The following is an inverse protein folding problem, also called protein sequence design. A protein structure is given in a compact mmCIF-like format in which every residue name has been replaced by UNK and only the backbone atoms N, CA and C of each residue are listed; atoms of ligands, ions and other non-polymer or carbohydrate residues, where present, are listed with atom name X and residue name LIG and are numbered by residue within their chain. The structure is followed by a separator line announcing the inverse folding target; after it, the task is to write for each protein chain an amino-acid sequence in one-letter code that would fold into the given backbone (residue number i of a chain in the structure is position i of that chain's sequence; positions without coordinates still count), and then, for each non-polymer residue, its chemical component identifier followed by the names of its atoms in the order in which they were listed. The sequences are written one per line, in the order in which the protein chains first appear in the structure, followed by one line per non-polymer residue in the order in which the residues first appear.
data_IF_379432954103
#
_entry.id   IF_379432954103
#
_cell.length_a   1.000
_cell.length_b   1.000
_cell.length_c   1.000
_cell.angle_alpha   90.00
_cell.angle_beta   90.00
_cell.angle_gamma   90.00
#
_symmetry.space_group_name_H-M   'P 1'
#
loop_
_entity.id
_entity.type
_entity.pdbx_description
1 polymer ?
#
# COMPACT_ATOMS: atom_id res chain seq x y z
N UNK A 1 -13.62 9.99 -16.91
CA UNK A 1 -12.41 11.03 -16.47
C UNK A 1 -11.22 9.86 -16.40
N UNK A 2 -9.85 10.66 -16.84
CA UNK A 2 -8.87 10.59 -16.50
C UNK A 2 -8.00 10.62 -15.54
N UNK A 3 -6.82 10.20 -15.10
CA UNK A 3 -5.38 10.80 -14.15
C UNK A 3 -4.09 11.74 -15.06
N UNK A 4 -4.12 12.79 -14.62
CA UNK A 4 -3.34 13.45 -15.47
C UNK A 4 -2.24 13.93 -14.49
N UNK A 5 -1.34 14.68 -14.97
CA UNK A 5 0.11 14.83 -14.42
C UNK A 5 0.19 16.32 -14.12
N UNK A 6 0.95 16.80 -13.48
CA UNK A 6 1.23 18.18 -12.84
C UNK A 6 1.84 19.09 -13.98
N UNK A 7 1.60 20.39 -13.58
CA UNK A 7 2.76 21.03 -14.74
C UNK A 7 4.15 21.11 -13.77
N UNK A 8 5.42 20.83 -14.96
CA UNK A 8 7.00 21.24 -14.27
C UNK A 8 7.26 22.76 -13.32
N UNK A 9 6.83 22.75 -12.21
CA UNK A 9 7.11 24.05 -11.46
C UNK A 9 8.46 23.33 -10.51
N UNK A 10 9.27 24.28 -10.67
CA UNK A 10 10.64 24.45 -9.69
C UNK A 10 10.17 24.12 -8.05
N UNK A 11 11.11 23.66 -7.16
CA UNK A 11 10.93 22.75 -6.14
C UNK A 11 9.12 22.49 -5.52
N UNK A 12 8.57 21.94 -6.97
CA UNK A 12 7.29 21.28 -6.39
C UNK A 12 7.10 19.70 -7.01
N UNK A 13 6.83 18.78 -5.92
CA UNK A 13 7.39 17.39 -6.21
C UNK A 13 5.86 17.54 -6.90
N UNK A 14 6.46 16.17 -8.51
CA UNK A 14 5.64 15.97 -9.67
C UNK A 14 4.26 15.19 -8.50
N UNK A 15 3.09 15.12 -9.01
CA UNK A 15 1.88 15.24 -8.77
C UNK A 15 0.99 14.61 -9.33
N UNK A 16 0.05 13.15 -9.13
CA UNK A 16 -0.86 12.74 -10.16
C UNK A 16 -2.27 13.36 -9.68
N UNK A 17 -3.39 13.63 -10.25
CA UNK A 17 -5.09 14.25 -10.02
C UNK A 17 -5.72 13.36 -11.08
N UNK A 18 -6.86 13.43 -10.63
CA UNK A 18 -8.19 12.96 -11.25
C UNK A 18 -9.31 14.37 -11.60
N UNK A 19 -9.40 13.86 -13.52
CA UNK A 19 -9.93 15.28 -13.90
C UNK A 19 -10.54 14.84 -14.67
N UNK A 20 -11.76 15.72 -15.24
CA UNK A 20 -12.37 15.48 -16.67
C UNK A 20 -11.58 15.97 -17.79
N UNK A 21 -10.63 16.75 -17.40
CA UNK A 21 -9.95 18.18 -18.18
C UNK A 21 -8.73 17.96 -17.83
N UNK A 22 -7.49 17.96 -18.84
CA UNK A 22 -6.06 18.65 -17.92
C UNK A 22 -5.98 19.81 -17.79
N UNK A 23 -6.31 19.86 -16.20
CA UNK A 23 -6.13 21.30 -15.65
C UNK A 23 -5.57 21.44 -14.71
N UNK A 24 -4.72 22.38 -15.12
CA UNK A 24 -3.44 22.51 -14.53
C UNK A 24 -3.34 23.35 -13.17
N UNK A 25 -4.88 24.98 -12.90
CA UNK A 25 -4.67 25.13 -11.32
C UNK A 25 -5.47 24.27 -10.66
N UNK A 26 -5.35 23.77 -9.16
CA UNK A 26 -6.40 23.81 -8.29
C UNK A 26 -7.80 23.79 -8.43
N UNK A 27 -8.64 23.27 -8.26
CA UNK A 27 -9.95 22.71 -8.24
C UNK A 27 -10.77 22.31 -7.20
N UNK A 28 -11.85 22.53 -6.56
CA UNK A 28 -13.08 21.87 -6.22
C UNK A 28 -13.55 20.88 -6.47
N UNK A 29 -13.34 20.14 -5.53
CA UNK A 29 -13.82 18.61 -6.30
C UNK A 29 -14.29 18.12 -4.58
N UNK A 30 -15.37 16.76 -5.06
CA UNK A 30 -16.08 15.95 -3.84
C UNK A 30 -15.60 14.32 -3.90
N UNK A 31 -15.61 13.76 -2.98
CA UNK A 31 -15.30 12.09 -2.86
C UNK A 31 -16.56 11.96 -2.25
N UNK A 32 -17.28 11.15 -3.40
CA UNK A 32 -18.65 10.31 -2.82
C UNK A 32 -18.74 9.49 -2.41
N UNK A 33 -19.08 9.04 -1.27
CA UNK A 33 -19.48 7.67 -0.63
C UNK A 33 -20.53 6.99 -0.11
N UNK A 34 -20.68 5.78 -0.18
CA UNK A 34 -21.61 4.92 -0.22
C UNK A 34 -21.99 4.93 1.91
N UNK A 35 -23.11 4.03 1.92
CA UNK A 35 -23.59 3.93 3.29
C UNK A 35 -21.87 3.01 3.84
N UNK A 36 -21.61 3.43 4.71
CA UNK A 36 -20.14 3.29 5.45
C UNK A 36 -20.53 2.70 7.11
N UNK A 37 -21.52 3.45 7.32
CA UNK A 37 -21.93 3.79 8.78
C UNK A 37 -23.10 2.64 9.08
N UNK A 38 -23.14 1.63 10.12
CA UNK A 38 -24.42 1.19 10.50
C UNK A 38 -25.56 2.08 11.64
N UNK A 39 -25.15 3.15 11.73
CA UNK A 39 -25.85 4.47 12.18
C UNK A 39 -24.82 5.35 12.12
N UNK A 40 -25.66 6.32 11.53
CA UNK A 40 -25.31 7.91 10.75
C UNK A 40 -24.85 8.58 11.94
N UNK A 41 -23.88 9.15 11.62
CA UNK A 41 -22.89 10.22 12.80
C UNK A 41 -23.95 11.22 12.94
N UNK A 42 -24.13 11.55 14.09
CA UNK A 42 -24.72 12.67 14.76
C UNK A 42 -24.10 14.05 14.85
N UNK A 43 -22.74 14.32 14.64
CA UNK A 43 -21.80 15.02 14.45
C UNK A 43 -20.50 14.91 13.37
N UNK A 44 -20.60 15.92 12.44
CA UNK A 44 -19.26 15.91 11.62
C UNK A 44 -18.19 15.74 12.20
N UNK A 45 -17.28 14.85 11.17
CA UNK A 45 -15.97 14.39 11.78
C UNK A 45 -15.16 15.00 10.88
N UNK A 46 -14.27 16.10 11.71
CA UNK A 46 -13.27 16.83 10.80
C UNK A 46 -11.84 16.84 11.73
N UNK A 47 -11.02 16.81 10.69
CA UNK A 47 -9.61 16.78 10.97
C UNK A 47 -8.49 17.11 9.80
N UNK A 48 -7.97 18.18 10.20
CA UNK A 48 -7.36 19.00 8.45
C UNK A 48 -8.27 19.37 7.59
N UNK A 49 -7.93 19.14 6.42
CA UNK A 49 -8.75 19.25 5.30
C UNK A 49 -10.05 18.08 4.66
N UNK A 50 -9.87 17.23 6.03
CA UNK A 50 -11.01 16.08 5.76
C UNK A 50 -12.11 16.15 6.90
N UNK A 51 -13.38 16.81 5.95
CA UNK A 51 -14.61 16.80 6.68
C UNK A 51 -15.58 15.83 6.00
N UNK A 52 -16.04 15.03 6.80
CA UNK A 52 -17.01 13.87 6.77
C UNK A 52 -18.48 14.65 6.96
N UNK A 53 -19.03 14.51 5.72
CA UNK A 53 -20.66 15.53 5.79
C UNK A 53 -21.81 13.99 5.30
N UNK A 54 -22.75 14.75 5.84
CA UNK A 54 -24.19 13.95 5.29
C UNK A 54 -24.66 14.88 3.82
N UNK A 55 -25.02 14.51 2.57
CA UNK A 55 -25.14 14.90 1.51
C UNK A 55 -26.68 15.33 1.71
N UNK A 56 -26.91 16.68 1.06
CA UNK A 56 -28.54 17.07 1.03
C UNK A 56 -28.98 17.13 -0.36
N UNK A 57 -29.74 16.38 -0.76
CA UNK A 57 -30.70 15.61 -0.25
C UNK A 57 -30.23 14.35 -0.11
N UNK A 58 -30.33 13.89 1.12
CA UNK A 58 -29.67 12.32 1.36
C UNK A 58 -30.11 11.40 0.46
N UNK A 59 -29.08 11.37 -0.63
CA UNK A 59 -28.94 10.07 -1.89
C UNK A 59 -28.45 8.87 -0.82
N UNK A 60 -29.97 7.66 -1.35
CA UNK A 60 -29.40 6.32 -0.74
C UNK A 60 -28.01 5.58 -0.75
N UNK A 61 -28.17 5.71 -2.24
CA UNK A 61 -26.87 4.97 -2.46
C UNK A 61 -25.48 5.85 -2.12
N UNK A 62 -24.98 7.07 -2.30
CA UNK A 62 -23.79 7.80 -1.93
C UNK A 62 -24.45 9.27 -0.82
N UNK A 63 -25.01 8.24 0.11
CA UNK A 63 -25.18 9.71 1.57
C UNK A 63 -24.07 10.63 2.28
N UNK A 64 -23.11 10.08 1.66
CA UNK A 64 -21.86 11.07 2.73
C UNK A 64 -20.99 11.43 1.67
N UNK A 65 -20.15 12.47 1.77
CA UNK A 65 -19.22 13.22 0.98
C UNK A 65 -18.26 13.91 2.06
N UNK A 66 -16.83 13.82 0.89
CA UNK A 66 -15.77 14.62 1.66
C UNK A 66 -15.41 15.50 0.63
N UNK A 67 -15.44 16.84 0.72
CA UNK A 67 -15.41 18.01 -0.02
C UNK A 67 -14.04 18.88 -0.08
N UNK A 68 -13.54 19.12 -1.03
CA UNK A 68 -11.99 19.61 -0.88
C UNK A 68 -12.43 21.11 -1.45
N UNK A 69 -12.23 22.31 -1.00
CA UNK A 69 -11.96 23.85 -1.43
C UNK A 69 -10.65 23.82 -2.62
N UNK A 70 -11.30 24.41 -3.95
CA UNK A 70 -9.47 24.82 -4.85
C UNK A 70 -8.34 24.77 -3.90
N UNK A 71 -8.67 25.77 -2.64
CA UNK A 71 -7.68 26.62 -1.49
C UNK A 71 -7.38 25.44 -0.60
N UNK A 72 -7.77 24.26 -0.22
CA UNK A 72 -7.20 23.23 0.09
C UNK A 72 -5.96 22.99 0.62
N UNK A 73 -5.88 22.37 1.60
CA UNK A 73 -4.36 21.98 1.95
C UNK A 73 -3.78 20.62 1.22
N UNK A 74 -5.17 20.22 0.95
CA UNK A 74 -4.49 18.42 -0.52
C UNK A 74 -4.04 19.49 -2.00
N UNK A 75 -4.30 20.63 -2.11
CA UNK A 75 -3.13 21.70 -3.37
C UNK A 75 -2.17 21.96 -3.14
N UNK A 76 -1.64 22.08 -1.76
CA UNK A 76 -0.65 22.27 -1.20
C UNK A 76 0.42 21.75 -1.60
N UNK A 77 1.40 21.80 -2.63
CA UNK A 77 2.41 20.80 -3.12
C UNK A 77 3.82 21.55 -2.76
N UNK A 78 5.32 21.30 -2.21
CA UNK A 78 5.94 21.71 -2.42
C UNK A 78 7.27 20.69 -2.30
N UNK A 79 8.92 21.02 -2.15
CA UNK A 79 9.97 19.66 -2.23
C UNK A 79 9.75 18.32 -1.72
N UNK A 80 8.82 18.63 -0.65
CA UNK A 80 8.97 17.51 0.09
C UNK A 80 7.70 16.35 -0.14
N UNK A 81 8.69 15.16 -0.71
CA UNK A 81 7.82 14.07 -1.77
C UNK A 81 7.15 13.54 -0.53
N UNK A 82 6.48 13.63 0.60
CA UNK A 82 5.58 13.30 1.35
C UNK A 82 5.14 14.23 2.10
N UNK A 83 3.75 15.07 2.42
CA UNK A 83 3.23 16.04 2.89
C UNK A 83 3.11 15.64 4.10
N UNK A 84 3.61 15.60 5.29
CA UNK A 84 3.50 15.24 6.40
C UNK A 84 2.26 15.31 7.83
N UNK A 85 1.86 16.76 7.21
CA UNK A 85 1.03 17.11 8.04
C UNK A 85 -0.74 16.44 7.91
N UNK A 86 -0.46 16.62 6.01
CA UNK A 86 -1.77 15.74 5.68
C UNK A 86 -1.59 14.27 5.24
N UNK A 87 -0.30 14.10 5.77
CA UNK A 87 -0.70 12.46 6.35
C UNK A 87 -0.78 12.22 7.38
N UNK A 88 -0.62 12.96 8.25
CA UNK A 88 -1.04 12.72 9.59
C UNK A 88 -2.56 13.33 10.11
N UNK A 89 -3.19 14.23 9.36
CA UNK A 89 -4.47 14.45 9.43
C UNK A 89 -5.39 13.52 8.48
N UNK A 90 -4.71 12.61 7.43
CA UNK A 90 -5.48 11.27 7.35
C UNK A 90 -5.67 10.38 8.10
N UNK A 91 -4.76 9.84 8.45
CA UNK A 91 -4.58 9.04 9.93
C UNK A 91 -5.45 9.19 10.91
N UNK A 92 -5.14 10.52 11.12
CA UNK A 92 -6.22 10.68 12.57
C UNK A 92 -7.80 10.79 12.42
N UNK A 93 -8.11 11.22 10.93
CA UNK A 93 -9.30 10.70 10.11
C UNK A 93 -9.63 9.43 9.77
N UNK A 94 -9.25 8.93 9.77
CA UNK A 94 -9.29 7.05 9.86
C UNK A 94 -9.82 6.90 10.79
N UNK A 95 -8.56 7.14 11.96
CA UNK A 95 -9.38 6.32 13.21
C UNK A 95 -10.51 7.23 13.92
N UNK A 96 -10.56 8.19 13.72
CA UNK A 96 -11.76 9.05 14.21
C UNK A 96 -13.27 8.25 13.47
N UNK A 97 -12.76 8.22 12.48
CA UNK A 97 -14.33 7.12 11.67
C UNK A 97 -13.70 5.74 11.97
N UNK A 98 -13.03 5.24 12.45
CA UNK A 98 -13.23 3.78 12.68
C UNK A 98 -13.96 3.95 14.08
N UNK A 99 -13.43 4.56 14.54
CA UNK A 99 -14.04 4.65 16.37
C UNK A 99 -15.92 5.54 16.12
N UNK A 100 -16.35 5.66 15.26
CA UNK A 100 -17.80 6.35 15.15
C UNK A 100 -18.99 4.86 14.79
N UNK A 101 -18.28 3.35 14.08
CA UNK A 101 -19.00 2.88 13.99
C UNK A 101 -19.15 2.62 12.32
N UNK A 102 -18.08 1.73 12.12
CA UNK A 102 -18.31 1.31 10.54
C UNK A 102 -19.14 0.42 10.10
N UNK A 103 -19.71 -0.32 8.65
CA UNK A 103 -19.95 -1.16 8.31
C UNK A 103 -18.74 -2.07 8.11
N UNK A 104 -18.82 -3.61 8.00
CA UNK A 104 -17.98 -4.17 6.94
C UNK A 104 -17.31 -3.66 5.96
N UNK A 105 -16.09 -3.44 6.11
CA UNK A 105 -15.18 -2.63 4.72
C UNK A 105 -15.45 -1.40 4.83
N UNK A 106 -16.09 -1.21 5.22
CA UNK A 106 -16.49 0.52 5.39
C UNK A 106 -14.99 1.61 5.67
N UNK A 107 -13.95 1.53 6.09
CA UNK A 107 -12.85 1.89 6.31
C UNK A 107 -11.85 1.73 4.96
N UNK A 108 -11.74 0.40 4.62
CA UNK A 108 -11.14 0.30 3.22
C UNK A 108 -12.00 0.93 2.09
N UNK A 109 -13.27 1.20 2.21
CA UNK A 109 -14.30 1.69 1.09
C UNK A 109 -13.41 3.29 1.31
N UNK A 110 -13.24 3.83 1.95
CA UNK A 110 -13.31 5.43 2.66
C UNK A 110 -11.76 5.91 2.44
N UNK A 111 -11.13 4.86 2.90
CA UNK A 111 -9.37 4.75 2.55
C UNK A 111 -9.33 4.93 0.78
N UNK A 112 -9.30 3.74 0.23
CA UNK A 112 -9.34 3.73 -1.56
C UNK A 112 -10.52 5.02 -2.24
N UNK A 113 -11.68 5.56 -1.42
CA UNK A 113 -12.06 6.43 -2.20
C UNK A 113 -11.38 7.55 -2.49
N UNK A 114 -10.84 7.95 -1.24
CA UNK A 114 -10.16 9.03 -0.68
C UNK A 114 -8.66 8.94 -2.00
N UNK A 115 -7.92 7.88 -1.59
CA UNK A 115 -6.73 7.40 -2.67
C UNK A 115 -6.90 7.67 -3.63
N UNK A 116 -8.24 7.38 -4.38
CA UNK A 116 -8.77 7.79 -6.30
C UNK A 116 -8.44 9.06 -6.48
N UNK A 117 -8.95 9.96 -5.24
CA UNK A 117 -9.69 11.11 -5.68
C UNK A 117 -8.49 12.46 -5.93
N UNK A 118 -8.09 11.92 -4.77
CA UNK A 118 -6.90 13.14 -4.37
C UNK A 118 -6.13 13.34 -5.10
N UNK A 119 -5.20 14.69 -4.99
CA UNK A 119 -4.31 14.92 -5.75
C UNK A 119 -2.87 14.72 -5.20
N UNK A 120 -2.11 13.72 -5.53
CA UNK A 120 -1.07 12.91 -4.75
C UNK A 120 0.58 13.06 -5.37
N UNK A 121 1.65 13.51 -4.35
CA UNK A 121 2.96 13.23 -5.23
C UNK A 121 3.01 11.37 -5.41
N UNK A 122 3.81 11.40 -6.20
CA UNK A 122 4.13 9.42 -6.46
C UNK A 122 4.50 8.72 -5.48
N UNK A 123 5.22 9.55 -4.30
CA UNK A 123 5.49 8.79 -2.98
C UNK A 123 4.06 8.79 -2.44
N UNK A 124 3.33 9.29 -2.19
CA UNK A 124 1.61 9.33 -1.76
C UNK A 124 0.80 8.21 -2.24
N UNK A 125 1.09 8.46 -3.72
CA UNK A 125 0.00 7.02 -3.51
C UNK A 125 0.64 6.12 -2.97
N UNK A 126 1.19 5.96 -2.94
CA UNK A 126 1.71 4.23 -2.06
C UNK A 126 1.04 4.62 -1.05
N UNK A 127 1.53 5.24 0.14
CA UNK A 127 0.87 5.61 0.88
C UNK A 127 -0.39 5.88 1.79
N UNK A 128 -1.13 6.69 0.50
CA UNK A 128 -2.70 6.70 1.02
C UNK A 128 -3.04 5.56 0.53
N UNK A 129 -2.98 4.49 -0.39
CA UNK A 129 -3.40 2.91 -0.83
C UNK A 129 -2.82 2.11 0.83
N UNK A 130 -1.56 2.17 0.32
CA UNK A 130 -1.18 1.20 1.10
C UNK A 130 -0.50 0.96 2.50
N UNK A 131 -0.49 2.36 2.78
CA UNK A 131 0.00 2.77 4.16
C UNK A 131 1.99 2.31 4.23
N UNK A 132 2.76 2.83 3.08
CA UNK A 132 3.77 2.72 2.86
C UNK A 132 4.20 3.48 3.39
N UNK A 133 5.14 4.07 3.84
CA UNK A 133 6.50 4.52 4.49
C UNK A 133 7.49 4.18 4.52
N UNK A 134 8.46 4.31 2.84
CA UNK A 134 9.95 4.45 2.96
C UNK A 134 10.72 4.52 3.86
N UNK A 135 10.75 6.02 4.25
CA UNK A 135 11.59 6.80 5.18
C UNK A 135 11.10 5.64 6.57
N UNK A 136 9.88 5.93 6.62
CA UNK A 136 9.65 5.39 8.18
C UNK A 136 9.66 4.06 8.51
N UNK A 137 10.29 2.94 7.17
CA UNK A 137 10.42 1.64 7.16
C UNK A 137 9.07 0.61 7.17
N UNK A 138 7.93 1.12 6.67
CA UNK A 138 6.52 -0.13 6.98
C UNK A 138 5.86 0.41 6.02
N UNK A 139 4.63 -0.77 5.54
CA UNK A 139 3.66 -0.60 4.82
C UNK A 139 2.17 -1.56 5.58
N UNK A 140 1.74 -1.14 5.22
CA UNK A 140 -0.15 -2.26 5.63
C UNK A 140 -0.01 -3.01 4.33
N UNK A 141 -0.39 -4.23 5.02
CA UNK A 141 -0.63 -5.76 4.07
C UNK A 141 -2.19 -5.79 4.08
N UNK A 142 -2.70 -5.73 2.72
CA UNK A 142 -4.35 -5.88 2.48
C UNK A 142 -4.18 -7.49 1.72
N UNK A 143 -5.66 -7.50 1.84
CA UNK A 143 -6.19 -8.53 0.73
C UNK A 143 -5.94 -8.56 -0.75
N UNK A 144 -5.89 -9.42 -1.94
CA UNK A 144 -5.19 -9.35 -2.96
C UNK A 144 -3.57 -8.69 -2.97
N UNK A 145 -2.88 -8.31 -1.90
CA UNK A 145 -1.45 -8.43 -2.34
C UNK A 145 -1.16 -9.94 -1.84
N UNK A 146 0.53 -10.02 -2.23
CA UNK A 146 1.51 -11.07 -1.75
C UNK A 146 2.36 -10.70 -0.62
N UNK A 147 2.77 -11.59 0.20
CA UNK A 147 4.04 -11.01 0.75
C UNK A 147 4.74 -12.13 0.59
N UNK A 148 6.14 -12.03 0.04
CA UNK A 148 7.29 -12.49 -0.24
C UNK A 148 8.06 -12.64 1.14
N UNK A 149 8.38 -13.55 1.49
CA UNK A 149 9.61 -13.77 2.08
C UNK A 149 10.75 -14.88 1.83
N UNK A 150 11.89 -13.79 1.74
CA UNK A 150 13.20 -13.98 1.26
C UNK A 150 14.44 -14.51 2.75
N UNK A 151 14.05 -15.92 2.74
CA UNK A 151 15.22 -16.39 3.80
C UNK A 151 16.34 -16.81 3.33
N UNK A 152 17.91 -16.41 3.75
CA UNK A 152 18.82 -16.76 3.77
C UNK A 152 19.37 -17.70 4.15
N UNK A 153 19.85 -18.36 3.16
CA UNK A 153 20.43 -19.62 4.00
C UNK A 153 21.88 -19.74 4.55
N UNK A 154 21.69 -20.05 6.04
CA UNK A 154 23.13 -19.86 6.75
C UNK A 154 23.69 -21.27 6.14
N UNK A 155 25.50 -21.60 6.05
CA UNK A 155 26.09 -22.70 6.17
C UNK A 155 26.88 -22.92 7.47
N UNK A 156 26.72 -23.42 7.67
CA UNK A 156 27.12 -24.42 8.87
C UNK A 156 28.46 -24.24 8.89
N UNK A 157 29.84 -23.09 9.32
CA UNK A 157 31.06 -23.31 9.49
C UNK A 157 31.21 -23.81 10.60
N UNK A 158 32.32 -25.13 10.74
CA UNK A 158 32.72 -25.67 11.59
C UNK A 158 33.50 -25.06 12.55
N UNK A 159 33.09 -25.21 13.73
CA UNK A 159 32.80 -24.29 15.12
C UNK A 159 34.93 -24.41 15.56
N UNK A 160 34.75 -25.82 15.22
CA UNK A 160 36.47 -26.32 15.20
C UNK A 160 37.50 -26.29 14.40
N UNK A 161 37.04 -25.65 12.94
CA UNK A 161 37.76 -25.44 11.93
C UNK A 161 39.01 -24.55 12.88
N UNK A 162 40.35 -25.04 12.36
CA UNK A 162 41.43 -23.88 12.12
C UNK A 162 41.71 -22.51 11.43
N UNK A 163 42.23 -21.45 11.51
CA UNK A 163 42.24 -20.57 10.09
C UNK A 163 41.47 -20.14 9.73
N UNK A 164 41.13 -19.72 8.50
CA UNK A 164 40.38 -18.92 7.53
C UNK A 164 38.95 -20.01 7.24
N UNK A 165 38.77 -20.98 7.45
CA UNK A 165 37.55 -21.84 7.92
C UNK A 165 36.73 -21.41 9.00
N UNK A 166 37.14 -20.89 9.84
CA UNK A 166 36.36 -20.55 10.99
C UNK A 166 35.22 -19.02 10.07
N UNK A 167 36.05 -18.86 9.25
CA UNK A 167 35.20 -17.78 8.42
C UNK A 167 34.26 -18.28 7.09
N UNK A 168 34.14 -19.56 6.62
CA UNK A 168 33.60 -19.82 5.66
C UNK A 168 32.05 -19.66 6.35
N UNK A 169 31.68 -19.13 6.50
CA UNK A 169 30.05 -18.72 7.24
C UNK A 169 29.38 -18.02 6.05
N UNK A 170 29.35 -18.16 5.08
CA UNK A 170 29.07 -17.28 3.94
C UNK A 170 27.44 -18.11 3.55
N UNK A 171 26.47 -17.23 2.88
CA UNK A 171 25.24 -18.13 2.60
C UNK A 171 25.14 -19.60 2.03
N UNK A 172 24.86 -20.50 1.89
CA UNK A 172 24.27 -21.44 0.87
C UNK A 172 22.57 -21.43 0.57
N UNK A 173 22.43 -21.26 -0.89
CA UNK A 173 21.14 -20.54 -1.39
C UNK A 173 20.33 -19.55 -0.45
N UNK A 174 18.79 -19.06 -1.39
CA UNK A 174 18.06 -18.45 -0.45
C UNK A 174 16.97 -18.98 -1.14
N UNK A 175 16.31 -19.42 -0.09
CA UNK A 175 14.82 -19.65 -0.28
C UNK A 175 13.32 -18.35 -0.54
N UNK A 176 12.69 -18.76 -1.14
CA UNK A 176 11.87 -17.56 -1.24
C UNK A 176 10.78 -18.20 -1.30
N UNK A 177 9.87 -17.90 -0.44
CA UNK A 177 7.98 -18.10 0.13
C UNK A 177 7.39 -17.35 0.29
N UNK A 178 6.34 -17.44 -0.71
CA UNK A 178 4.87 -16.23 -0.97
C UNK A 178 4.07 -17.15 -0.08
N UNK A 179 3.54 -16.07 0.42
CA UNK A 179 1.82 -15.74 1.09
C UNK A 179 0.76 -15.02 0.53
N UNK A 180 0.02 -15.26 0.14
CA UNK A 180 -0.99 -14.95 -0.56
C UNK A 180 -2.26 -13.90 0.38
N UNK A 181 -2.09 -13.16 0.68
CA UNK A 181 -3.15 -12.27 1.47
C UNK A 181 -4.35 -12.23 1.25
N UNK A 182 -5.34 -13.06 2.04
CA UNK A 182 -6.74 -12.98 1.51
C UNK A 182 -7.62 -12.46 2.25
N UNK A 183 -8.67 -11.69 2.38
CA UNK A 183 -10.07 -11.31 2.93
C UNK A 183 -10.26 -12.29 3.23
N UNK A 184 -10.74 -12.79 4.87
CA UNK A 184 -11.93 -13.15 5.04
C UNK A 184 -12.74 -12.73 6.69
N UNK A 185 -14.19 -12.86 6.15
CA UNK A 185 -15.07 -12.29 7.45
C UNK A 185 -14.73 -12.50 8.66
N UNK A 186 -14.87 -11.86 9.66
CA UNK A 186 -15.15 -12.73 10.91
C UNK A 186 -16.22 -12.80 11.71
N UNK A 187 -16.44 -13.09 12.83
CA UNK A 187 -17.54 -13.69 13.30
C UNK A 187 -18.96 -12.36 12.98
N UNK A 188 -18.13 -11.03 13.21
CA UNK A 188 -19.39 -10.01 13.23
C UNK A 188 -19.37 -9.60 11.69
N UNK A 189 -19.05 -10.11 10.76
CA UNK A 189 -18.41 -9.71 8.63
C UNK A 189 -17.69 -9.00 8.88
N UNK A 190 -16.64 -8.40 9.51
CA UNK A 190 -15.77 -7.69 9.09
C UNK A 190 -14.35 -8.31 8.08
N UNK A 191 -14.08 -7.42 7.36
CA UNK A 191 -12.80 -7.63 6.46
C UNK A 191 -11.62 -8.09 7.51
N UNK A 192 -11.24 -9.77 7.93
CA UNK A 192 -10.16 -9.70 8.52
C UNK A 192 -8.87 -10.14 7.31
N UNK A 193 -7.44 -9.67 7.05
CA UNK A 193 -6.70 -10.02 6.44
C UNK A 193 -6.07 -11.54 7.16
N UNK A 194 -5.91 -12.93 6.22
CA UNK A 194 -5.34 -13.94 6.45
C UNK A 194 -3.71 -14.17 5.56
N UNK A 195 -2.55 -14.74 5.59
CA UNK A 195 -1.64 -15.08 4.93
C UNK A 195 -1.98 -16.21 4.22
N UNK A 196 -3.21 -16.59 4.23
CA UNK A 196 -3.29 -17.82 3.09
C UNK A 196 -4.92 -18.46 3.24
N UNK A 197 -5.75 -18.63 2.31
CA UNK A 197 -7.01 -18.85 1.81
C UNK A 197 -7.10 -20.02 2.69
N UNK A 198 -6.43 -21.11 2.11
CA UNK A 198 -6.65 -22.45 2.99
C UNK A 198 -6.40 -22.99 4.36
N UNK A 199 -4.91 -21.83 5.00
CA UNK A 199 -4.75 -22.13 6.32
C UNK A 199 -6.11 -21.29 7.11
N UNK A 200 -6.54 -20.22 6.29
CA UNK A 200 -7.46 -19.21 6.60
C UNK A 200 -8.85 -19.75 7.01
N UNK A 201 -9.39 -21.17 6.56
CA UNK A 201 -9.92 -21.70 6.83
C UNK A 201 -10.00 -22.94 7.81
N UNK A 202 -9.03 -23.62 7.45
CA UNK A 202 -8.00 -24.55 8.42
C UNK A 202 -7.99 -24.24 10.00
N UNK A 203 -8.95 -23.80 10.70
CA UNK A 203 -9.00 -23.62 12.40
C UNK A 203 -8.69 -24.40 13.13
N UNK A 204 -8.54 -25.76 12.93
CA UNK A 204 -8.08 -26.77 14.15
C UNK A 204 -6.75 -27.04 14.64
N UNK A 205 -5.64 -26.27 13.39
CA UNK A 205 -4.19 -26.27 13.46
C UNK A 205 -3.78 -25.24 14.64
N UNK A 206 -3.33 -25.22 15.72
CA UNK A 206 -2.97 -24.64 16.82
C UNK A 206 -1.17 -24.81 16.61
N UNK A 207 -0.38 -23.53 16.37
CA UNK A 207 0.95 -24.01 16.88
C UNK A 207 1.23 -23.12 18.09
N UNK A 208 1.97 -24.07 19.43
CA UNK A 208 2.53 -23.40 20.41
C UNK A 208 3.68 -21.90 20.08
N UNK A 209 3.05 -20.86 21.00
CA UNK A 209 4.25 -19.87 20.47
C UNK A 209 5.73 -20.00 20.64
N UNK A 210 6.23 -19.26 19.10
CA UNK A 210 7.38 -19.89 19.10
C UNK A 210 8.68 -18.43 20.15
N UNK A 211 9.33 -19.28 20.77
CA UNK A 211 10.37 -18.14 21.65
C UNK A 211 11.80 -17.82 20.28
N UNK A 212 11.93 -18.26 19.50
CA UNK A 212 12.75 -18.19 18.41
C UNK A 212 12.69 -17.25 17.14
N UNK A 213 11.31 -17.01 16.95
CA UNK A 213 10.88 -16.41 15.48
C UNK A 213 10.34 -17.72 15.18
N UNK A 214 8.98 -17.12 14.12
CA UNK A 214 8.47 -17.87 13.14
C UNK A 214 9.09 -19.01 12.25
N UNK A 215 9.22 -19.87 11.81
CA UNK A 215 10.19 -20.88 11.05
C UNK A 215 9.26 -20.85 9.74
N UNK A 216 7.85 -20.79 9.08
CA UNK A 216 7.39 -20.67 8.19
C UNK A 216 5.78 -19.91 8.00
N UNK A 217 4.78 -20.69 7.46
CA UNK A 217 2.94 -19.89 7.02
C UNK A 217 2.84 -20.79 8.60
N UNK A 218 2.73 -21.42 9.21
CA UNK A 218 1.95 -22.19 10.14
C UNK A 218 2.41 -21.64 11.39
N UNK A 219 3.99 -20.94 11.64
CA UNK A 219 4.02 -20.02 12.56
C UNK A 219 3.92 -19.14 12.69
N UNK A 220 3.36 -18.39 11.98
CA UNK A 220 2.80 -17.03 11.58
C UNK A 220 0.96 -17.33 11.79
N UNK A 221 0.89 -18.07 11.34
CA UNK A 221 -0.98 -18.20 11.10
C UNK A 221 -1.81 -17.91 12.76
N UNK A 222 -1.26 -19.09 13.57
CA UNK A 222 -1.72 -18.58 15.02
C UNK A 222 -1.88 -16.59 15.14
N UNK A 223 -3.05 -16.05 15.02
CA UNK A 223 -3.45 -15.10 15.89
C UNK A 223 -3.27 -14.01 15.12
N UNK A 224 -2.73 -14.42 13.67
CA UNK A 224 -2.33 -12.85 12.47
C UNK A 224 -3.65 -12.85 11.94
N UNK A 225 -4.63 -13.72 11.94
CA UNK A 225 -6.03 -13.23 11.54
C UNK A 225 -6.89 -12.12 11.84
N UNK A 226 -6.05 -11.07 11.49
CA UNK A 226 -6.67 -9.97 12.48
C UNK A 226 -7.22 -8.56 11.05
N UNK A 227 -7.94 -7.71 11.36
CA UNK A 227 -8.71 -6.49 10.40
C UNK A 227 -7.00 -5.63 9.60
N UNK A 228 -6.42 -5.52 10.87
CA UNK A 228 -5.30 -5.02 9.95
C UNK A 228 -3.70 -5.69 10.67
N UNK A 229 -2.46 -5.39 9.24
CA UNK A 229 -1.33 -6.14 9.37
C UNK A 229 -0.78 -5.18 9.13
N UNK A 230 0.54 -4.88 9.23
CA UNK A 230 1.74 -4.21 8.95
C UNK A 230 3.10 -4.95 9.18
N UNK A 231 3.86 -4.52 8.03
CA UNK A 231 4.69 -5.05 8.10
C UNK A 231 5.90 -3.60 8.32
N UNK A 232 6.74 -4.33 9.50
CA UNK A 232 7.59 -2.88 10.23
C UNK A 232 8.96 -3.59 10.19
N UNK A 233 9.89 -2.72 8.82
CA UNK A 233 11.63 -2.50 9.12
C UNK A 233 12.35 -1.98 9.92
N UNK A 234 13.16 -3.32 10.76
CA UNK A 234 13.92 -2.28 11.75
C UNK A 234 14.97 -1.13 11.14
N UNK A 235 15.32 0.23 11.73
CA UNK A 235 16.50 1.09 10.94
C UNK A 235 17.79 0.46 11.17
N UNK A 236 17.85 -1.00 12.01
CA UNK A 236 19.17 -1.48 11.49
C UNK A 236 19.17 -2.90 11.75
N UNK A 237 19.64 -4.01 10.68
CA UNK A 237 19.97 -5.26 11.05
C UNK A 237 21.28 -5.61 11.46
N UNK A 238 21.54 -6.60 12.12
CA UNK A 238 22.26 -7.58 12.48
C UNK A 238 23.10 -7.81 11.02
N UNK A 239 24.49 -7.73 11.14
CA UNK A 239 25.11 -8.50 10.42
C UNK A 239 25.30 -9.86 10.29
N UNK A 240 25.58 -10.18 9.11
CA UNK A 240 25.96 -12.13 8.27
C UNK A 240 26.53 -12.78 9.39
N UNK A 241 27.80 -11.85 10.41
CA UNK A 241 28.74 -12.07 10.65
C UNK A 241 28.58 -12.58 12.01
N UNK A 242 27.27 -12.07 12.72
CA UNK A 242 26.81 -11.70 14.01
C UNK A 242 26.17 -13.26 14.28
N UNK A 243 26.01 -13.88 15.70
CA UNK A 243 24.47 -14.50 16.44
C UNK A 243 23.71 -14.48 15.91
N UNK A 244 23.08 -13.41 15.35
CA UNK A 244 21.95 -13.08 15.40
C UNK A 244 21.05 -12.47 16.30
N UNK A 245 19.53 -11.83 16.21
CA UNK A 245 18.83 -11.49 16.94
C UNK A 245 17.56 -11.97 17.43
N UNK A 246 17.29 -12.38 18.35
CA UNK A 246 16.28 -12.95 19.10
C UNK A 246 15.11 -11.88 19.83
N UNK A 247 13.94 -11.63 18.77
CA UNK A 247 13.06 -10.60 19.59
C UNK A 247 12.98 -9.35 17.57
N UNK A 248 11.94 -8.50 17.87
CA UNK A 248 11.28 -7.66 16.84
C UNK A 248 12.36 -6.88 16.67
N UNK A 249 13.20 -6.46 17.57
CA UNK A 249 13.89 -5.25 17.27
C UNK A 249 15.59 -5.00 16.68
N UNK A 250 15.45 -5.87 15.70
CA UNK A 250 16.56 -6.07 14.63
C UNK A 250 16.05 -7.32 13.57
N UNK A 251 14.44 -7.53 13.48
CA UNK A 251 14.26 -8.30 12.56
C UNK A 251 13.18 -7.37 12.09
N UNK A 252 12.34 -7.85 10.68
CA UNK A 252 11.66 -7.30 10.31
C UNK A 252 10.34 -8.27 10.62
N UNK A 253 9.28 -7.12 11.26
CA UNK A 253 7.99 -7.33 12.12
C UNK A 253 6.87 -7.04 11.33
N UNK A 254 6.34 -8.81 11.83
CA UNK A 254 4.83 -8.24 11.14
C UNK A 254 4.18 -8.07 12.32
N UNK A 255 3.04 -6.79 12.33
CA UNK A 255 1.88 -6.82 13.57
C UNK A 255 0.74 -6.65 13.16
N UNK A 256 -0.22 -7.63 13.53
CA UNK A 256 -1.56 -7.55 13.12
C UNK A 256 -2.43 -7.38 14.75
N UNK A 257 -3.46 -6.22 14.51
CA UNK A 257 -4.23 -5.72 15.51
C UNK A 257 -5.94 -5.71 14.50
N UNK A 258 -6.73 -5.52 15.67
CA UNK A 258 -7.90 -5.37 15.19
C UNK A 258 -9.11 -4.09 15.34
N UNK A 259 -7.62 -2.96 15.32
CA UNK A 259 -8.20 -1.34 15.47
C UNK A 259 -6.93 -0.75 14.82
N UNK A 260 -7.17 -0.09 13.65
CA UNK A 260 -6.13 0.93 13.27
C UNK A 260 -5.78 1.95 14.02
N UNK A 261 -6.23 2.35 15.37
CA UNK A 261 -5.77 3.14 16.40
C UNK A 261 -4.72 2.00 16.96
N UNK A 262 -4.61 1.14 17.66
CA UNK A 262 -3.72 0.07 18.04
C UNK A 262 -2.58 -0.20 16.77
N UNK A 263 -3.08 -0.38 15.76
CA UNK A 263 -1.63 -0.38 14.39
C UNK A 263 -0.59 0.61 14.66
N UNK A 264 -1.42 1.97 15.08
CA UNK A 264 -0.58 3.27 14.62
C UNK A 264 0.02 3.00 15.96
N UNK A 265 -0.70 3.15 16.99
CA UNK A 265 0.17 2.82 18.59
C UNK A 265 1.27 1.74 18.76
N UNK A 266 0.69 0.64 17.70
CA UNK A 266 2.45 -0.21 17.62
C UNK A 266 3.30 0.23 16.78
N UNK A 267 3.15 0.87 15.27
CA UNK A 267 4.06 1.37 14.62
C UNK A 267 4.62 2.17 15.52
N UNK A 268 4.19 2.90 16.15
CA UNK A 268 4.51 4.56 16.98
C UNK A 268 5.53 3.70 18.14
N UNK A 269 5.17 2.80 18.91
CA UNK A 269 5.87 2.06 19.35
C UNK A 269 6.84 1.64 19.16
N UNK A 270 7.19 1.00 17.92
CA UNK A 270 8.38 -0.13 17.18
C UNK A 270 8.95 1.26 16.99
N UNK A 271 8.80 2.13 16.58
CA UNK A 271 9.86 3.79 16.50
C UNK A 271 10.49 3.80 17.37
N UNK A 272 9.91 4.09 18.62
CA UNK A 272 10.84 4.87 19.52
C UNK A 272 10.88 4.23 20.70
N UNK A 273 10.94 2.11 20.30
CA UNK A 273 11.24 1.74 21.50
C UNK A 273 12.44 0.94 20.30
N UNK A 274 13.10 1.08 20.02
CA UNK A 274 14.13 0.23 19.38
C UNK A 274 13.51 -1.19 18.35
N UNK A 275 12.46 -0.77 17.68
CA UNK A 275 11.47 -2.33 17.16
C UNK A 275 10.44 -3.21 18.23
N UNK A 276 10.51 -2.61 19.29
CA UNK A 276 9.40 -3.20 20.06
C UNK A 276 8.43 -2.55 19.70
N UNK A 277 7.05 -3.20 18.97
CA UNK A 277 6.07 -3.01 18.88
C UNK A 277 5.13 -2.99 20.39
N UNK A 278 5.23 -3.05 21.11
CA UNK A 278 4.73 -3.06 22.48
C UNK A 278 3.33 -3.99 22.39
N UNK A 279 2.26 -4.31 23.66
CA UNK A 279 1.52 -5.01 23.72
C UNK A 279 0.07 -4.40 22.88
N UNK A 280 -0.25 -3.70 21.77
CA UNK A 280 -0.95 -3.44 20.82
C UNK A 280 -2.03 -4.39 20.18
N UNK A 281 -1.13 -5.32 20.01
CA UNK A 281 -2.01 -6.45 19.11
C UNK A 281 -0.92 -7.87 19.16
N UNK A 282 -0.91 -8.65 17.68
CA UNK A 282 0.05 -9.59 17.36
C UNK A 282 1.41 -9.58 17.04
N UNK A 283 2.68 -9.92 17.02
CA UNK A 283 3.62 -9.51 16.57
C UNK A 283 4.28 -10.53 16.35
N UNK A 284 5.30 -10.64 15.69
CA UNK A 284 5.86 -11.59 14.85
C UNK A 284 7.22 -11.46 14.09
N UNK A 285 7.99 -12.19 13.76
CA UNK A 285 9.28 -12.40 13.05
C UNK A 285 9.39 -13.80 12.44
N UNK A 286 9.85 -13.70 11.57
CA UNK A 286 10.32 -14.91 10.68
C UNK A 286 12.48 -15.37 11.49
N UNK A 287 11.97 -16.43 11.59
CA UNK A 287 13.37 -17.33 12.24
C UNK A 287 14.61 -16.42 10.79
N UNK A 288 15.92 -16.46 11.62
CA UNK A 288 16.50 -16.90 9.96
C UNK A 288 16.72 -14.93 9.18
N UNK A 289 18.03 -14.84 8.68
CA UNK A 289 18.20 -13.42 8.00
C UNK A 289 16.64 -13.33 7.25
N UNK A 290 15.68 -12.67 7.44
CA UNK A 290 14.84 -13.24 6.72
C UNK A 290 14.15 -11.13 6.08
N UNK A 291 13.95 -11.16 4.76
CA UNK A 291 13.32 -10.07 4.45
C UNK A 291 12.02 -10.08 3.81
N UNK A 292 10.78 -9.52 4.51
CA UNK A 292 9.66 -9.80 3.58
C UNK A 292 9.46 -8.22 2.80
N UNK A 293 8.66 -8.52 1.34
CA UNK A 293 8.80 -8.08 0.20
C UNK A 293 7.29 -7.54 -0.11
N UNK A 294 6.20 -7.09 0.55
CA UNK A 294 4.78 -6.81 -0.15
C UNK A 294 4.74 -6.76 -1.72
N UNK A 295 3.99 -7.61 -2.08
CA UNK A 295 3.80 -7.58 -3.72
C UNK A 295 2.31 -7.02 -3.80
N UNK A 296 2.34 -5.93 -4.94
CA UNK A 296 0.42 -5.95 -5.57
C UNK A 296 0.88 -6.52 -7.42
N UNK A 297 -0.36 -7.18 -7.03
CA UNK A 297 -1.01 -7.67 -8.57
C UNK A 297 -1.53 -6.73 -9.58
N UNK A 298 -1.11 -6.40 -10.51
CA UNK A 298 -0.98 -5.60 -12.37
C UNK A 298 -1.26 -7.04 -13.34
N UNK A 299 -1.23 -5.96 -14.24
CA UNK A 299 -1.38 -6.78 -15.12
C UNK A 299 -0.90 -6.13 -16.89
N UNK A 300 0.17 -6.81 -17.16
CA UNK A 300 0.80 -6.68 -17.66
C UNK A 300 0.58 -7.31 -19.02
N UNK A 301 0.48 -6.49 -20.34
CA UNK A 301 -0.01 -7.32 -21.00
C UNK A 301 -1.63 -8.19 -21.44
N UNK A 302 -2.20 -8.10 -20.51
CA UNK A 302 -3.55 -8.87 -19.66
C UNK A 302 -2.56 -10.11 -18.69
N UNK A 303 -1.57 -10.23 -19.05
CA UNK A 303 -1.08 -11.64 -17.64
C UNK A 303 -1.25 -10.72 -16.30
N UNK A 304 -1.54 -11.61 -15.05
CA UNK A 304 -1.53 -10.89 -14.11
C UNK A 304 -0.29 -11.17 -13.51
N UNK A 305 0.62 -10.29 -13.01
CA UNK A 305 1.91 -10.34 -12.43
C UNK A 305 2.17 -9.61 -11.28
N UNK A 306 2.72 -9.85 -10.16
CA UNK A 306 2.77 -9.67 -8.77
C UNK A 306 4.18 -8.53 -8.74
N UNK A 307 4.39 -7.85 -8.86
CA UNK A 307 5.91 -6.60 -8.28
C UNK A 307 5.69 -6.28 -7.07
N UNK A 308 6.75 -6.32 -6.73
CA UNK A 308 7.17 -5.27 -5.27
C UNK A 308 6.49 -4.36 -5.06
N UNK A 309 5.84 -3.70 -3.98
CA UNK A 309 5.00 -2.35 -3.49
C UNK A 309 6.14 -1.52 -4.02
N UNK A 310 6.26 -0.35 -4.76
CA UNK A 310 6.77 1.07 -4.69
C UNK A 310 7.72 0.38 -6.63
N UNK A 311 7.27 -0.61 -6.79
CA UNK A 311 7.47 -0.78 -8.45
C UNK A 311 6.76 0.09 -9.42
N UNK A 312 7.65 1.04 -10.58
CA UNK A 312 6.87 2.12 -10.85
C UNK A 312 7.21 1.31 -12.82
N UNK A 313 6.20 2.24 -13.27
CA UNK A 313 5.98 2.30 -15.08
C UNK A 313 7.24 1.64 -15.44
N UNK A 314 8.10 2.44 -15.15
CA UNK A 314 9.59 2.72 -15.76
C UNK A 314 10.36 1.38 -15.51
N UNK A 315 10.54 0.85 -14.00
CA UNK A 315 11.02 -0.44 -14.25
C UNK A 315 10.28 -2.06 -14.40
N UNK A 316 9.11 -1.54 -15.24
CA UNK A 316 8.21 -2.53 -15.61
C UNK A 316 9.17 -2.52 -17.54
N UNK A 317 8.85 -1.47 -17.75
CA UNK A 317 9.83 -0.94 -19.70
C UNK A 317 10.94 -1.76 -19.65
N UNK A 318 11.85 -1.00 -18.20
CA UNK A 318 13.76 -1.77 -18.39
C UNK A 318 13.67 -3.06 -18.61
N UNK A 319 12.47 -3.91 -17.92
CA UNK A 319 12.69 -5.47 -18.16
C UNK A 319 12.52 -5.87 -19.71
N UNK A 320 12.30 -4.55 -20.38
CA UNK A 320 11.78 -5.23 -21.88
C UNK A 320 13.23 -4.28 -22.87
N UNK A 321 13.50 -3.29 -22.42
CA UNK A 321 14.54 -2.25 -23.17
C UNK A 321 14.75 -1.18 -21.94
N UNK A 322 16.09 -0.66 -22.72
CA UNK A 322 16.23 0.96 -21.57
C UNK A 322 15.51 1.63 -21.85
N UNK A 323 15.31 2.65 -21.18
CA UNK A 323 13.90 3.41 -21.14
C UNK A 323 14.70 4.82 -20.69
N UNK A 324 15.17 5.90 -21.53
CA UNK A 324 16.23 6.99 -20.86
C UNK A 324 15.05 7.88 -20.07
N UNK A 325 15.85 8.52 -18.87
CA UNK A 325 15.08 9.15 -17.77
C UNK A 325 14.35 10.77 -18.79
N UNK A 326 14.57 10.89 -19.96
CA UNK A 326 13.98 11.90 -21.07
C UNK A 326 13.31 11.45 -21.69
N UNK A 327 12.79 10.03 -21.75
CA UNK A 327 11.94 9.96 -23.46
C UNK A 327 10.57 10.09 -23.58
N UNK A 328 10.68 11.64 -24.16
CA UNK A 328 9.77 12.78 -24.19
C UNK A 328 8.23 11.63 -25.05
N UNK A 329 8.65 10.36 -25.05
CA UNK A 329 7.64 9.39 -25.61
C UNK A 329 7.77 8.15 -26.11
N UNK A 330 6.84 7.47 -25.52
CA UNK A 330 6.61 6.20 -25.64
C UNK A 330 5.65 5.59 -26.27
N UNK A 331 6.16 5.36 -27.77
CA UNK A 331 4.68 5.08 -28.28
C UNK A 331 4.17 3.56 -28.12
N UNK A 332 2.72 3.69 -27.99
CA UNK A 332 1.99 2.90 -27.78
C UNK A 332 1.98 1.91 -26.10
N UNK A 333 2.02 2.79 -25.19
CA UNK A 333 2.08 2.57 -23.94
C UNK A 333 0.46 3.42 -23.82
N UNK A 334 -0.18 2.56 -23.06
CA UNK A 334 -1.50 2.61 -22.48
C UNK A 334 -1.23 2.02 -20.95
N UNK A 335 -1.63 2.55 -20.27
CA UNK A 335 -1.69 2.58 -18.97
C UNK A 335 -2.91 2.74 -18.49
N UNK A 336 -3.87 1.97 -17.64
CA UNK A 336 -5.08 1.92 -17.10
C UNK A 336 -5.01 1.81 -15.50
N UNK A 337 -6.07 2.51 -14.64
CA UNK A 337 -5.58 2.06 -13.10
C UNK A 337 -7.41 2.06 -12.89
N UNK A 338 -7.00 0.47 -12.16
CA UNK A 338 -8.56 -0.01 -11.74
C UNK A 338 -8.70 0.92 -10.70
N UNK A 339 -10.82 2.01 -11.19
CA UNK A 339 -10.85 2.51 -10.09
C UNK A 339 -12.17 1.39 -8.98
N UNK A 340 -12.38 2.32 -8.33
CA UNK A 340 -13.91 2.21 -7.67
C UNK A 340 -14.72 3.22 -7.98
N UNK A 341 -15.85 3.06 -9.08
CA UNK A 341 -16.12 4.21 -9.79
C UNK A 341 -17.98 3.82 -8.81
N UNK A 342 -18.14 4.93 -7.91
CA UNK A 342 -19.79 4.94 -7.54
C UNK A 342 -20.50 5.89 -8.75
N UNK A 343 -20.87 4.97 -9.93
CA UNK A 343 -21.71 6.13 -10.71
C UNK A 343 -22.95 6.73 -10.19
N UNK A 344 -22.91 8.55 -10.43
CA UNK A 344 -23.70 9.25 -9.58
C UNK A 344 -25.22 9.16 -10.39
N UNK A 345 -24.87 8.53 -11.78
CA UNK A 345 -25.99 8.49 -12.63
C UNK A 345 -27.31 7.80 -12.41
N UNK A 346 -27.39 6.73 -11.43
CA UNK A 346 -28.55 6.28 -11.08
C UNK A 346 -28.81 5.77 -9.24
N UNK A 347 -29.52 7.08 -8.98
CA UNK A 347 -30.37 6.78 -7.87
C UNK A 347 -30.99 5.57 -7.12
N UNK A 348 -31.28 4.92 -8.35
CA UNK A 348 -31.79 4.07 -7.72
C UNK A 348 -31.39 2.51 -7.52
N UNK A 349 -29.93 2.28 -8.01
CA UNK A 349 -28.76 0.77 -7.16
C UNK A 349 -27.81 1.31 -7.12
N UNK A 350 -26.95 0.90 -6.30
CA UNK A 350 -25.92 1.06 -6.41
C UNK A 350 -25.53 -0.21 -7.29
N UNK A 351 -25.26 0.93 -8.31
CA UNK A 351 -24.24 0.12 -9.60
C UNK A 351 -22.72 -0.12 -8.72
N UNK A 352 -22.57 -0.99 -8.32
CA UNK A 352 -20.83 -1.00 -8.25
C UNK A 352 -20.42 -1.72 -9.59
N UNK A 353 -20.44 -1.01 -10.29
CA UNK A 353 -19.91 -0.95 -11.93
C UNK A 353 -18.64 -1.14 -11.76
N UNK A 354 -18.14 -2.20 -11.77
CA UNK A 354 -16.98 -3.69 -10.90
C UNK A 354 -16.80 -4.07 -12.43
N UNK A 355 -15.33 -3.60 -13.19
CA UNK A 355 -14.73 -2.18 -13.11
C UNK A 355 -14.55 -1.22 -14.54
N UNK A 356 -14.46 0.35 -14.21
CA UNK A 356 -13.97 0.80 -15.03
C UNK A 356 -12.37 1.15 -15.18
N UNK A 357 -12.13 0.58 -15.96
CA UNK A 357 -10.84 1.20 -16.29
C UNK A 357 -10.92 2.34 -16.66
N UNK A 358 -9.92 2.98 -15.73
CA UNK A 358 -9.28 4.38 -16.09
C UNK A 358 -7.61 5.12 -16.43
N UNK A 359 -8.39 5.37 -17.54
CA UNK A 359 -6.74 5.99 -18.30
C UNK A 359 -6.12 6.57 -17.51
N UNK A 360 -4.66 6.60 -17.04
CA UNK A 360 -3.56 7.42 -16.82
C UNK A 360 -2.90 7.68 -17.86
N UNK A 361 -2.80 8.99 -18.09
CA UNK A 361 -2.34 10.05 -19.23
C UNK A 361 -1.17 9.77 -19.59
N UNK A 362 -0.40 9.35 -19.64
CA UNK A 362 1.30 9.21 -19.89
C UNK A 362 1.33 9.45 -21.17
N UNK A 363 0.73 10.35 -21.81
CA UNK A 363 0.96 10.23 -23.40
C UNK A 363 0.87 11.64 -23.99
N UNK A 364 1.21 12.10 -25.21
CA UNK A 364 1.04 13.44 -25.83
C UNK A 364 1.88 14.50 -24.87
N UNK A 365 1.55 15.48 -25.31
CA UNK A 365 1.73 17.12 -24.47
C UNK A 365 2.08 16.46 -22.72
N UNK A 366 1.44 15.65 -22.18
CA UNK A 366 1.35 15.64 -21.06
C UNK A 366 2.50 14.57 -20.40
N UNK A 367 3.23 14.06 -21.09
CA UNK A 367 5.57 13.38 -20.64
C UNK A 367 6.13 14.65 -20.74
N UNK A 368 6.43 14.89 -19.61
CA UNK A 368 7.16 15.93 -19.03
C UNK A 368 8.14 15.49 -17.68
N UNK A 369 9.86 15.66 -17.57
CA UNK A 369 10.61 16.05 -16.66
C UNK A 369 10.35 16.84 -15.82
N UNK A 370 10.58 16.42 -14.76
CA UNK A 370 10.18 17.74 -13.69
C UNK A 370 11.85 17.61 -12.94
N UNK A 371 11.64 19.08 -12.37
CA UNK A 371 12.68 19.63 -11.75
C UNK A 371 13.91 18.49 -10.93
N UNK A 372 12.79 17.45 -10.22
CA UNK A 372 13.92 16.67 -9.59
C UNK A 372 14.75 16.11 -10.23
N UNK A 373 14.01 15.97 -11.79
CA UNK A 373 14.53 15.02 -12.54
C UNK A 373 13.70 13.48 -13.04
N UNK A 374 12.46 13.46 -12.06
CA UNK A 374 11.54 12.42 -11.98
C UNK A 374 11.18 12.70 -13.69
N UNK A 375 10.20 11.76 -14.07
CA UNK A 375 8.95 11.72 -15.11
C UNK A 375 7.83 10.86 -14.96
N UNK A 376 7.04 10.98 -15.71
CA UNK A 376 5.96 10.33 -15.83
C UNK A 376 6.00 9.28 -16.00
N UNK A 377 6.59 8.22 -15.65
CA UNK A 377 7.17 6.96 -15.58
C UNK A 377 7.27 6.28 -14.44
N UNK A 378 8.06 7.30 -13.45
CA UNK A 378 8.52 7.47 -12.21
C UNK A 378 7.31 7.24 -11.26
N UNK A 379 6.38 7.13 -11.81
CA UNK A 379 4.78 7.05 -11.23
C UNK A 379 4.45 5.29 -10.43
N UNK A 380 4.47 5.29 -9.33
CA UNK A 380 4.31 3.94 -8.80
C UNK A 380 2.78 2.99 -8.97
N UNK A 381 2.99 1.86 -9.47
CA UNK A 381 2.42 0.97 -9.74
C UNK A 381 1.17 0.44 -8.84
N UNK A 382 -0.59 0.80 -8.81
CA UNK A 382 -1.01 0.46 -8.03
C UNK A 382 -1.57 -0.87 -7.92
N UNK A 383 -2.06 -1.66 -7.17
CA UNK A 383 -2.87 -2.62 -7.57
C UNK A 383 -4.36 -3.11 -8.69
N UNK A 384 -4.01 -3.61 -9.43
CA UNK A 384 -5.08 -3.42 -10.66
C UNK A 384 -4.75 -2.92 -11.53
N UNK A 385 -3.61 -2.09 -11.77
CA UNK A 385 -3.13 -1.49 -12.60
C UNK A 385 -2.72 -1.96 -13.75
N UNK A 386 -3.46 -1.72 -15.22
CA UNK A 386 -3.25 -2.84 -16.60
C UNK A 386 -2.20 -1.97 -16.86
N UNK A 387 -1.25 -2.53 -18.13
CA UNK A 387 -0.29 -2.03 -18.70
C UNK A 387 -0.59 -2.38 -19.89
N UNK A 388 -0.47 -2.43 -21.66
CA UNK A 388 -0.27 -2.37 -22.22
C UNK A 388 0.65 -1.89 -23.28
N UNK A 389 1.27 -2.46 -23.56
CA UNK A 389 2.57 -1.73 -24.84
C UNK A 389 3.11 -2.71 -25.67
N UNK A 390 3.79 -2.14 -26.94
CA UNK A 390 3.96 -3.19 -28.33
C UNK A 390 5.49 -2.93 -28.23
N UNK A 391 5.81 -4.52 -28.12
CA UNK A 391 6.98 -4.95 -28.16
C UNK A 391 7.25 -4.90 -29.80
N UNK A 392 8.49 -4.38 -30.86
CA UNK A 392 8.69 -4.74 -31.70
C UNK A 392 8.63 -5.64 -32.49
N UNK A 393 7.73 -7.13 -33.08
CA UNK A 393 7.82 -7.90 -33.72
C UNK A 393 9.00 -8.23 -33.79
N UNK A 394 9.85 -9.24 -33.37
CA UNK A 394 10.92 -9.06 -33.68
C UNK A 394 10.99 -11.09 -34.28
N UNK A 395 9.38 -11.71 -34.65
CA UNK A 395 9.67 -12.92 -35.37
C UNK A 395 8.31 -12.91 -35.91
N UNK A 396 8.51 -12.17 -37.05
CA UNK A 396 8.74 -12.59 -38.54
C UNK A 396 8.99 -13.02 -39.42
#
# INVERSE_FOLDING_TARGET
MPYYFSDNQQNVQPYVYFSDQARTPPFAFEVLLPQVFQKSPTASITVGPFTLEVRDPASATLPYKVAFASDSDVWKFGDAPLRTDLQKSFLEFLVKLEATGLVPGGLATVRLALAQRLPLTFTETLFYRYGFDGAAGYSDLQPGMRLRADFQGYQLADPTGSGTNQYLNGYTGSESVTFDLVGLPDAQGFATVALNAFLGRVGTTTVAPNKGGGGGMVDLWTGFQRRFLRALYPTAMDSADTRGFVGTQKNVTLVATDSLADLEAATKSYRDNNGNPGAYGVSAYLRGRTVLVPQVQVYVRGAPTYVPLGTTLRHLLDASTFVPPLAMQLPNLNHQRWLMDYSPYSDTVLQLSFPGFTPVNVWGSNYRVYWNGADVLDLPLAKGDALTFSIPDILS
#
